data_IF_314119660380
#
_entry.id   IF_314119660380
#
_cell.length_a   1.000
_cell.length_b   1.000
_cell.length_c   1.000
_cell.angle_alpha   90.00
_cell.angle_beta   90.00
_cell.angle_gamma   90.00
#
_symmetry.space_group_name_H-M   'P 1'
#
loop_
_entity.id
_entity.type
_entity.pdbx_description
1 polymer ?
#
# COMPACT_ATOMS: atom_id res chain seq x y z
N UNK A 1 -38.02 -1.35 -44.38
CA UNK A 1 -38.76 -1.80 -43.56
C UNK A 1 -37.68 -3.20 -42.84
N UNK A 2 -36.13 -2.84 -43.37
CA UNK A 2 -34.76 -3.42 -43.19
C UNK A 2 -34.53 -2.72 -42.23
N UNK A 3 -34.04 -1.48 -41.50
CA UNK A 3 -33.35 -0.69 -40.07
C UNK A 3 -34.02 -1.41 -39.14
N UNK A 4 -35.34 -1.47 -39.12
CA UNK A 4 -35.44 -1.58 -37.49
C UNK A 4 -35.54 -3.35 -37.59
N UNK A 5 -35.60 -4.25 -38.48
CA UNK A 5 -35.08 -5.63 -38.50
C UNK A 5 -33.84 -5.94 -37.64
N UNK A 6 -32.47 -5.27 -38.41
CA UNK A 6 -31.23 -5.40 -38.12
C UNK A 6 -31.22 -4.91 -36.22
N UNK A 7 -31.83 -3.93 -35.71
CA UNK A 7 -31.68 -3.47 -34.48
C UNK A 7 -32.24 -4.32 -33.72
N UNK A 8 -33.60 -5.12 -33.86
CA UNK A 8 -34.38 -6.41 -32.77
C UNK A 8 -33.49 -7.53 -33.30
N UNK A 9 -32.77 -7.90 -33.94
CA UNK A 9 -31.73 -8.85 -34.14
C UNK A 9 -30.24 -8.72 -33.17
N UNK A 10 -30.41 -7.50 -33.05
CA UNK A 10 -28.83 -7.01 -32.70
C UNK A 10 -29.14 -6.89 -31.10
N UNK A 11 -30.69 -6.69 -30.70
CA UNK A 11 -31.05 -6.60 -29.19
C UNK A 11 -31.65 -7.44 -28.69
N UNK A 12 -31.35 -8.84 -29.22
CA UNK A 12 -31.81 -10.37 -29.05
C UNK A 12 -30.11 -10.70 -28.89
N UNK A 13 -29.13 -10.61 -29.45
CA UNK A 13 -27.87 -11.40 -29.70
C UNK A 13 -27.27 -10.30 -28.25
N UNK A 14 -27.77 -9.12 -27.91
CA UNK A 14 -27.03 -8.39 -26.46
C UNK A 14 -27.98 -9.26 -25.45
N UNK A 15 -29.21 -9.34 -25.62
CA UNK A 15 -29.52 -9.68 -24.54
C UNK A 15 -29.42 -11.21 -24.25
N UNK A 16 -29.10 -12.18 -25.27
CA UNK A 16 -28.48 -13.31 -25.00
C UNK A 16 -27.28 -13.22 -24.12
N UNK A 17 -25.96 -12.57 -24.75
CA UNK A 17 -25.06 -12.26 -24.24
C UNK A 17 -25.11 -11.97 -22.95
N UNK A 18 -26.11 -10.89 -22.43
CA UNK A 18 -25.83 -10.50 -21.18
C UNK A 18 -26.54 -11.79 -19.83
N UNK A 19 -27.84 -12.67 -20.44
CA UNK A 19 -28.39 -13.98 -19.77
C UNK A 19 -26.77 -14.84 -19.87
N UNK A 20 -26.27 -15.01 -20.84
CA UNK A 20 -25.01 -15.54 -20.41
C UNK A 20 -24.42 -15.79 -19.80
N UNK A 21 -24.00 -13.97 -19.60
CA UNK A 21 -22.61 -13.36 -18.62
C UNK A 21 -23.47 -13.74 -17.06
N UNK A 22 -24.55 -12.99 -16.89
CA UNK A 22 -25.29 -13.04 -15.40
C UNK A 22 -25.46 -14.83 -15.27
N UNK A 23 -25.83 -15.71 -16.23
CA UNK A 23 -25.65 -17.05 -15.88
C UNK A 23 -24.14 -17.66 -14.92
N UNK A 24 -23.19 -17.28 -16.35
CA UNK A 24 -21.75 -17.76 -15.74
C UNK A 24 -20.99 -17.18 -15.01
N UNK A 25 -21.75 -15.69 -14.36
CA UNK A 25 -21.65 -14.94 -12.99
C UNK A 25 -22.17 -16.12 -12.11
N UNK A 26 -23.38 -16.26 -11.81
CA UNK A 26 -23.91 -16.94 -11.21
C UNK A 26 -23.54 -18.31 -10.80
N UNK A 27 -23.11 -19.27 -11.95
CA UNK A 27 -22.84 -20.78 -11.57
C UNK A 27 -21.53 -20.75 -11.06
N UNK A 28 -20.18 -19.59 -11.64
CA UNK A 28 -18.65 -19.89 -11.36
C UNK A 28 -18.52 -18.70 -10.04
N UNK A 29 -19.36 -18.94 -9.54
CA UNK A 29 -19.04 -18.39 -7.93
C UNK A 29 -18.48 -19.59 -6.87
N UNK A 30 -17.21 -19.41 -7.12
CA UNK A 30 -16.18 -19.88 -6.21
C UNK A 30 -16.57 -20.12 -4.67
N UNK A 31 -16.32 -21.14 -4.15
CA UNK A 31 -17.07 -21.48 -2.80
C UNK A 31 -16.14 -20.83 -1.46
N UNK A 32 -17.16 -20.08 -0.88
CA UNK A 32 -16.27 -19.03 0.19
C UNK A 32 -15.17 -20.01 1.03
N UNK A 33 -13.86 -19.55 0.75
CA UNK A 33 -13.31 -20.21 1.67
C UNK A 33 -12.48 -19.21 3.02
N UNK A 34 -12.83 -19.58 3.86
CA UNK A 34 -12.61 -19.18 5.24
C UNK A 34 -11.98 -19.95 6.61
N UNK A 35 -10.80 -19.43 7.07
CA UNK A 35 -10.10 -19.43 7.75
C UNK A 35 -9.56 -18.93 9.14
N UNK A 36 -9.31 -19.22 10.42
CA UNK A 36 -8.77 -18.72 11.38
C UNK A 36 -9.65 -18.54 12.57
N UNK A 37 -9.69 -17.53 13.90
CA UNK A 37 -10.71 -17.53 14.81
C UNK A 37 -10.94 -16.30 15.10
N UNK A 38 -12.13 -16.36 16.01
CA UNK A 38 -12.37 -15.06 16.53
C UNK A 38 -13.27 -15.70 18.18
N UNK A 39 -12.60 -14.56 18.99
CA UNK A 39 -13.31 -14.62 20.51
C UNK A 39 -14.57 -14.22 20.25
N UNK A 40 -15.62 -14.69 21.76
CA UNK A 40 -17.13 -14.69 21.41
C UNK A 40 -17.58 -13.74 21.36
N UNK A 41 -16.68 -12.23 21.79
CA UNK A 41 -16.87 -10.69 21.77
C UNK A 41 -17.17 -10.29 20.36
N UNK A 42 -16.27 -10.79 19.30
CA UNK A 42 -15.67 -9.96 18.09
C UNK A 42 -17.02 -11.23 16.96
N UNK A 43 -18.22 -11.95 17.41
CA UNK A 43 -18.43 -12.98 16.49
C UNK A 43 -19.16 -12.06 15.67
N UNK A 44 -19.75 -10.78 15.76
CA UNK A 44 -20.80 -9.85 15.04
C UNK A 44 -19.28 -9.50 13.67
N UNK A 45 -18.09 -9.14 14.35
CA UNK A 45 -17.29 -9.19 13.04
C UNK A 45 -16.98 -10.21 12.24
N UNK A 46 -17.30 -11.78 12.81
CA UNK A 46 -16.85 -12.93 12.05
C UNK A 46 -18.06 -12.88 11.27
N UNK A 47 -19.16 -12.70 11.65
CA UNK A 47 -20.45 -12.73 10.58
C UNK A 47 -20.66 -11.14 9.57
N UNK A 48 -20.27 -10.47 9.54
CA UNK A 48 -19.63 -9.29 9.24
C UNK A 48 -18.55 -9.67 7.89
N UNK A 49 -17.40 -9.85 8.57
CA UNK A 49 -16.23 -10.15 7.19
C UNK A 49 -17.28 -11.88 6.41
N UNK A 50 -17.88 -12.77 6.83
CA UNK A 50 -18.28 -13.75 6.22
C UNK A 50 -18.62 -13.36 5.15
N UNK A 51 -19.92 -12.41 5.60
CA UNK A 51 -20.78 -11.91 4.31
C UNK A 51 -20.14 -10.83 2.93
N UNK A 52 -19.29 -10.34 3.29
CA UNK A 52 -18.24 -9.54 2.44
C UNK A 52 -18.08 -10.41 1.56
N UNK A 53 -17.64 -11.48 1.85
CA UNK A 53 -16.52 -12.47 1.24
C UNK A 53 -17.95 -13.37 0.60
N UNK A 54 -18.84 -13.79 1.23
CA UNK A 54 -19.99 -14.83 0.30
C UNK A 54 -20.89 -13.81 -0.37
N UNK A 55 -20.81 -12.65 -0.67
CA UNK A 55 -21.77 -11.52 -1.24
C UNK A 55 -20.24 -11.36 -2.46
N UNK A 56 -19.35 -11.77 -2.66
CA UNK A 56 -18.54 -11.62 -3.76
C UNK A 56 -18.21 -9.65 -3.77
N UNK A 57 -18.51 -9.06 -2.71
CA UNK A 57 -18.01 -7.87 -2.54
C UNK A 57 -16.61 -7.73 -1.85
N UNK A 58 -16.11 -8.30 -1.41
CA UNK A 58 -14.45 -8.90 -1.31
C UNK A 58 -14.58 -10.16 -1.72
N UNK A 59 -13.19 -9.93 -3.09
CA UNK A 59 -12.83 -11.33 -3.20
C UNK A 59 -11.70 -12.41 -2.68
N UNK A 60 -10.93 -11.71 -2.25
CA UNK A 60 -10.18 -11.86 -0.37
C UNK A 60 -9.75 -10.77 0.14
N UNK A 61 -9.55 -11.32 1.64
CA UNK A 61 -9.41 -10.33 2.59
C UNK A 61 -8.36 -11.43 3.71
N UNK A 62 -7.79 -10.74 4.71
CA UNK A 62 -7.57 -10.92 5.66
C UNK A 62 -7.66 -9.36 6.88
N UNK A 63 -8.10 -9.89 8.24
CA UNK A 63 -8.70 -9.25 9.35
C UNK A 63 -7.64 -9.61 10.41
N UNK A 64 -6.69 -9.18 10.97
CA UNK A 64 -6.20 -9.27 12.40
C UNK A 64 -6.68 -8.47 13.30
N UNK A 65 -7.14 -8.06 14.67
CA UNK A 65 -7.16 -7.19 15.68
C UNK A 65 -7.02 -7.89 16.76
N UNK A 66 -6.38 -6.65 17.67
CA UNK A 66 -5.29 -7.19 18.94
C UNK A 66 -6.09 -6.26 19.70
N UNK A 67 -6.14 -7.04 20.86
CA UNK A 67 -7.02 -6.07 22.14
C UNK A 67 -5.73 -6.18 23.35
N UNK A 68 -5.26 -5.57 23.63
CA UNK A 68 -4.77 -5.16 24.83
C UNK A 68 -3.21 -6.17 24.56
N UNK A 69 -2.68 -6.28 23.26
CA UNK A 69 -1.25 -7.12 22.97
C UNK A 69 -2.24 -8.71 22.84
N UNK A 70 -3.28 -9.05 22.97
CA UNK A 70 -3.91 -10.25 22.31
C UNK A 70 -4.45 -10.31 21.71
N UNK A 71 -4.14 -11.20 20.41
CA UNK A 71 -5.07 -11.57 19.53
C UNK A 71 -6.81 -12.19 19.69
N UNK A 72 -7.55 -11.18 18.99
CA UNK A 72 -9.15 -11.62 19.48
C UNK A 72 -9.72 -12.19 18.34
N UNK A 73 -9.53 -11.40 17.17
CA UNK A 73 -9.82 -11.81 16.20
C UNK A 73 -8.69 -11.79 14.84
N UNK A 74 -8.47 -13.49 14.09
CA UNK A 74 -8.00 -13.56 13.03
C UNK A 74 -8.21 -14.23 11.75
N UNK A 75 -8.90 -13.93 11.61
CA UNK A 75 -9.61 -14.52 10.10
C UNK A 75 -9.26 -13.71 8.86
N UNK A 76 -9.33 -15.08 7.86
CA UNK A 76 -8.61 -14.75 6.37
C UNK A 76 -10.00 -15.54 5.22
N UNK A 77 -10.27 -15.10 4.62
CA UNK A 77 -11.22 -15.88 3.71
C UNK A 77 -10.91 -14.86 2.11
N UNK A 78 -12.24 -15.67 1.47
CA UNK A 78 -11.91 -15.73 -0.34
C UNK A 78 -10.55 -15.87 -1.01
N UNK A 79 -10.00 -15.35 -2.03
CA UNK A 79 -9.57 -15.99 -2.98
C UNK A 79 -8.44 -14.75 -3.15
N UNK A 80 -6.84 -15.39 -3.06
CA UNK A 80 -5.69 -14.34 -3.42
C UNK A 80 -5.77 -14.18 -4.95
N UNK A 81 -6.25 -15.36 -5.43
CA UNK A 81 -6.43 -15.02 -7.18
C UNK A 81 -7.40 -16.03 -7.47
N UNK A 82 -8.53 -15.15 -7.87
CA UNK A 82 -9.95 -16.08 -8.23
C UNK A 82 -9.95 -17.11 -9.85
N UNK A 83 -8.65 -16.67 -10.08
CA UNK A 83 -8.42 -17.11 -11.88
C UNK A 83 -7.79 -18.42 -12.03
N UNK A 84 -6.99 -18.62 -10.84
CA UNK A 84 -6.33 -19.95 -10.68
C UNK A 84 -6.83 -20.83 -9.23
N UNK A 85 -7.71 -20.11 -8.61
CA UNK A 85 -8.57 -21.04 -7.26
C UNK A 85 -8.04 -20.48 -6.20
N UNK A 86 -6.72 -20.09 -6.43
CA UNK A 86 -5.53 -19.62 -4.74
C UNK A 86 -6.17 -19.10 -3.88
N UNK A 87 -6.42 -19.69 -2.59
CA UNK A 87 -7.18 -19.44 -1.69
C UNK A 87 -6.27 -18.21 -1.16
N UNK A 88 -7.13 -17.57 -0.35
CA UNK A 88 -6.69 -16.41 0.95
C UNK A 88 -5.94 -17.35 1.47
N UNK A 89 -4.74 -16.88 2.23
CA UNK A 89 -3.83 -17.66 3.57
C UNK A 89 -3.74 -16.68 4.54
N UNK A 90 -3.11 -17.04 5.52
CA UNK A 90 -2.24 -15.65 6.47
C UNK A 90 -1.12 -15.39 6.07
N UNK A 91 -0.49 -16.26 5.22
CA UNK A 91 0.87 -15.87 4.08
C UNK A 91 0.69 -15.60 2.53
N UNK A 92 -0.90 -14.69 3.12
CA UNK A 92 -0.87 -13.97 1.03
C UNK A 92 -0.29 -12.41 1.20
N UNK A 93 0.69 -12.08 0.32
CA UNK A 93 0.96 -11.34 0.60
C UNK A 93 0.63 -10.20 -0.12
N UNK A 94 0.23 -8.70 0.13
CA UNK A 94 -0.37 -8.07 -0.99
C UNK A 94 -0.24 -6.44 -0.79
N UNK A 95 -0.30 -6.00 -1.96
CA UNK A 95 0.54 -4.19 -1.83
C UNK A 95 -0.36 -3.76 -1.09
N UNK A 96 0.63 -2.92 -0.01
CA UNK A 96 -0.33 -2.03 0.99
C UNK A 96 -0.82 -0.65 0.54
N UNK A 97 -0.12 -0.10 -0.93
CA UNK A 97 -0.19 1.00 -1.21
C UNK A 97 0.14 2.22 -0.31
N UNK A 98 -0.80 2.89 -0.33
CA UNK A 98 -0.84 4.37 0.22
C UNK A 98 -0.42 4.31 2.13
N UNK A 99 -0.27 3.12 2.41
CA UNK A 99 0.08 2.94 3.45
C UNK A 99 1.46 2.67 3.73
N UNK A 100 1.95 2.62 3.14
CA UNK A 100 3.67 3.10 2.90
C UNK A 100 4.29 3.97 3.86
N UNK A 101 3.67 4.98 4.06
CA UNK A 101 3.42 6.22 4.82
C UNK A 101 3.95 5.80 6.34
N UNK A 102 3.03 4.25 6.90
CA UNK A 102 3.41 4.17 7.81
C UNK A 102 4.95 3.42 8.13
N UNK A 103 5.19 2.29 7.34
CA UNK A 103 6.67 2.28 7.38
C UNK A 103 7.73 3.78 8.02
N UNK A 104 7.76 4.58 7.00
CA UNK A 104 8.68 5.48 6.93
C UNK A 104 8.32 6.47 8.40
N UNK A 105 6.93 6.55 9.18
CA UNK A 105 6.65 7.27 9.84
C UNK A 105 7.72 6.36 11.68
N UNK A 106 7.21 5.12 11.07
CA UNK A 106 8.02 4.33 12.60
C UNK A 106 9.68 4.25 12.31
N UNK A 107 10.09 4.42 10.71
CA UNK A 107 11.60 4.33 10.80
C UNK A 107 11.71 6.13 10.89
N UNK A 108 11.42 7.39 10.81
CA UNK A 108 11.47 8.25 11.34
C UNK A 108 11.35 8.87 13.09
N UNK A 109 10.56 8.14 13.70
CA UNK A 109 10.61 7.81 15.01
C UNK A 109 11.85 6.99 15.27
N UNK A 110 12.08 5.84 15.48
CA UNK A 110 13.19 5.38 15.74
C UNK A 110 14.23 6.41 15.25
N UNK A 111 14.99 6.73 14.25
CA UNK A 111 15.87 7.55 13.93
C UNK A 111 15.32 8.89 14.95
N UNK A 112 14.70 9.34 15.07
CA UNK A 112 14.29 10.67 16.04
C UNK A 112 15.15 10.20 17.63
N UNK A 113 14.53 8.95 17.73
CA UNK A 113 14.83 8.18 19.36
C UNK A 113 16.46 7.88 19.64
N UNK A 114 17.20 8.25 18.04
CA UNK A 114 18.29 7.37 18.09
C UNK A 114 19.47 8.88 18.25
N UNK A 115 18.72 10.50 18.16
CA UNK A 115 19.30 11.16 17.71
C UNK A 115 19.95 11.67 16.67
N UNK A 116 19.39 10.67 15.22
CA UNK A 116 19.85 10.75 14.34
C UNK A 116 19.06 11.58 13.35
N UNK A 117 17.76 12.08 13.69
CA UNK A 117 17.40 13.36 13.05
C UNK A 117 16.72 13.96 14.22
N UNK A 118 16.06 15.18 13.70
CA UNK A 118 15.46 16.09 14.28
C UNK A 118 14.39 16.89 13.12
N UNK A 119 12.93 16.55 13.71
CA UNK A 119 11.87 17.01 12.70
C UNK A 119 11.84 18.34 12.45
N UNK A 120 12.30 19.49 13.36
CA UNK A 120 12.79 20.55 13.06
C UNK A 120 13.39 21.38 12.39
N UNK A 121 14.54 19.88 11.89
CA UNK A 121 15.71 20.74 11.04
C UNK A 121 15.54 20.54 9.62
N UNK A 122 15.82 21.24 9.18
CA UNK A 122 15.81 21.28 7.21
C UNK A 122 15.82 20.15 6.75
N UNK A 123 15.07 19.40 6.08
CA UNK A 123 15.29 18.41 5.06
C UNK A 123 16.83 18.11 4.42
N UNK A 124 17.60 18.85 4.05
CA UNK A 124 18.64 19.64 3.59
C UNK A 124 20.04 18.90 4.21
N UNK A 125 19.97 19.29 5.60
CA UNK A 125 20.95 18.47 6.57
C UNK A 125 21.25 17.39 6.70
N UNK A 126 20.02 16.87 6.01
CA UNK A 126 20.38 15.13 6.28
C UNK A 126 20.19 14.60 5.15
N UNK A 127 19.69 15.13 3.78
CA UNK A 127 19.75 15.40 2.33
C UNK A 127 20.77 16.41 1.78
N UNK A 128 21.35 16.56 1.13
CA UNK A 128 22.40 17.50 0.56
C UNK A 128 21.63 18.26 -0.98
N UNK A 129 21.43 17.12 -1.13
CA UNK A 129 20.71 17.26 -2.52
C UNK A 129 19.32 18.12 -3.14
N UNK A 130 18.40 17.64 -1.40
CA UNK A 130 17.16 18.81 -1.60
C UNK A 130 17.47 20.05 -1.76
N UNK A 131 16.23 20.45 -2.72
CA UNK A 131 16.73 21.55 -3.12
C UNK A 131 16.36 23.13 -1.75
N UNK A 132 15.52 22.63 -1.31
CA UNK A 132 15.28 23.85 -0.58
C UNK A 132 15.86 23.66 0.86
N UNK A 133 16.40 24.73 0.99
CA UNK A 133 17.15 25.22 2.66
C UNK A 133 16.43 25.66 3.86
N UNK A 134 14.58 25.27 3.59
CA UNK A 134 14.10 25.54 5.17
C UNK A 134 13.28 24.61 5.17
N UNK A 135 12.85 23.82 4.14
CA UNK A 135 11.78 23.06 4.31
C UNK A 135 12.08 22.06 5.54
N UNK A 136 11.65 21.49 6.64
CA UNK A 136 11.91 20.75 7.67
C UNK A 136 11.52 19.34 7.34
N UNK A 137 12.24 18.66 8.34
CA UNK A 137 11.64 17.16 8.26
C UNK A 137 10.15 16.78 8.32
N UNK A 138 9.55 17.79 9.29
CA UNK A 138 8.43 17.77 9.62
C UNK A 138 6.79 18.21 8.55
N UNK A 139 7.42 18.86 7.89
CA UNK A 139 6.77 19.36 6.94
C UNK A 139 6.77 18.35 5.42
N UNK A 140 7.91 17.41 5.32
CA UNK A 140 8.21 16.24 4.39
C UNK A 140 7.29 15.05 4.67
N UNK A 141 7.31 14.28 5.95
CA UNK A 141 6.82 13.67 6.83
C UNK A 141 4.99 14.31 6.78
N UNK A 142 4.54 15.44 7.10
CA UNK A 142 3.14 16.05 6.60
C UNK A 142 2.85 16.36 5.35
N UNK A 143 3.71 16.36 4.54
CA UNK A 143 3.17 16.12 3.03
C UNK A 143 3.33 17.83 2.79
N UNK A 144 3.84 18.75 3.12
CA UNK A 144 3.45 19.83 2.77
C UNK A 144 5.30 20.40 2.36
N UNK A 145 5.94 19.96 2.06
CA UNK A 145 6.97 20.23 1.34
C UNK A 145 6.93 20.55 0.02
N UNK A 146 5.33 20.13 -0.95
CA UNK A 146 4.99 20.07 -2.23
C UNK A 146 6.03 19.35 -3.39
N UNK A 147 6.82 18.58 -2.30
CA UNK A 147 7.00 17.31 -3.72
C UNK A 147 6.40 15.99 -3.87
N UNK A 148 4.86 16.32 -4.31
CA UNK A 148 3.86 14.80 -4.16
C UNK A 148 4.17 14.39 -5.14
N UNK A 149 4.77 14.57 -6.14
CA UNK A 149 4.60 13.97 -7.73
C UNK A 149 6.20 14.09 -8.17
N UNK A 150 6.12 12.97 -8.85
CA UNK A 150 7.57 13.55 -10.38
C UNK A 150 6.74 14.11 -11.24
N UNK A 151 7.97 15.12 -11.71
CA UNK A 151 7.22 15.79 -12.84
C UNK A 151 7.33 15.41 -14.06
N UNK A 152 8.45 14.07 -14.12
CA UNK A 152 8.66 13.56 -15.86
C UNK A 152 7.61 12.48 -15.53
N UNK A 153 7.68 11.68 -16.75
CA UNK A 153 7.33 10.01 -16.68
C UNK A 153 7.98 9.08 -16.32
N UNK A 154 8.27 8.54 -14.98
CA UNK A 154 8.76 7.24 -14.62
C UNK A 154 7.95 5.99 -14.80
N UNK A 155 8.83 5.07 -15.25
CA UNK A 155 8.53 3.72 -15.04
C UNK A 155 8.58 3.05 -13.75
N UNK A 156 8.22 2.16 -13.30
CA UNK A 156 8.39 1.53 -12.25
C UNK A 156 9.74 0.99 -12.07
N UNK A 157 10.49 0.70 -13.22
CA UNK A 157 11.30 -0.02 -13.44
C UNK A 157 12.85 1.21 -12.99
N UNK A 158 12.27 2.18 -13.37
CA UNK A 158 13.07 3.88 -12.77
C UNK A 158 13.38 3.62 -11.67
N UNK A 159 11.94 3.40 -10.92
CA UNK A 159 12.29 3.55 -9.35
C UNK A 159 12.45 2.78 -8.61
N UNK A 160 12.30 1.08 -9.26
CA UNK A 160 12.82 -0.37 -8.62
C UNK A 160 14.56 -0.19 -8.79
N UNK A 161 15.36 0.15 -10.07
CA UNK A 161 16.47 -0.15 -9.97
C UNK A 161 17.40 0.75 -10.43
N UNK A 162 16.73 2.39 -10.04
CA UNK A 162 17.59 3.58 -10.39
C UNK A 162 16.94 4.76 -8.99
N UNK A 163 16.17 3.91 -8.15
CA UNK A 163 15.87 5.46 -6.65
C UNK A 163 17.08 6.65 -7.05
N UNK A 164 17.86 6.03 -6.68
CA UNK A 164 18.89 7.36 -6.67
C UNK A 164 18.96 8.58 -7.96
N UNK A 165 18.75 7.91 -9.34
CA UNK A 165 18.81 9.27 -10.54
C UNK A 165 17.03 9.50 -10.51
N UNK A 166 16.32 8.72 -9.77
CA UNK A 166 14.95 9.59 -9.78
C UNK A 166 14.55 10.68 -9.00
N UNK A 167 15.42 10.32 -7.51
CA UNK A 167 15.65 11.53 -6.56
C UNK A 167 16.42 12.45 -7.29
N UNK A 168 17.52 12.30 -7.79
CA UNK A 168 17.79 13.55 -7.97
C UNK A 168 17.42 14.08 -9.12
N UNK A 169 16.54 13.58 -10.54
CA UNK A 169 15.50 13.90 -10.76
C UNK A 169 14.09 14.65 -10.53
N UNK A 170 13.72 14.11 -9.46
CA UNK A 170 12.85 14.64 -8.31
C UNK A 170 13.23 15.75 -8.02
N UNK A 171 14.61 16.66 -7.56
CA UNK A 171 15.03 17.26 -6.57
C UNK A 171 15.82 18.59 -7.72
N UNK A 172 15.66 18.35 -9.01
CA UNK A 172 16.24 19.41 -10.16
C UNK A 172 14.42 20.49 -10.58
N UNK A 173 13.73 19.75 -10.00
CA UNK A 173 12.08 20.09 -10.42
C UNK A 173 11.88 21.44 -9.37
N UNK A 174 10.90 22.53 -9.76
CA UNK A 174 10.10 22.98 -8.67
C UNK A 174 9.22 22.08 -7.72
N UNK A 175 9.21 22.41 -6.66
CA UNK A 175 7.53 21.72 -6.14
C UNK A 175 6.76 21.52 -7.32
N UNK A 176 5.86 20.36 -6.92
CA UNK A 176 4.39 20.51 -8.01
C UNK A 176 3.58 21.34 -7.57
N UNK A 177 3.49 21.54 -6.14
CA UNK A 177 2.30 22.47 -5.19
C UNK A 177 3.63 23.44 -4.86
N UNK A 178 2.89 24.44 -4.79
CA UNK A 178 3.46 25.55 -3.20
C UNK A 178 3.61 24.73 -1.77
N UNK A 179 4.89 24.85 -1.27
CA UNK A 179 5.44 24.49 0.09
C UNK A 179 4.38 25.33 0.86
N UNK A 180 4.20 24.28 1.83
CA UNK A 180 2.74 24.81 3.19
C UNK A 180 1.72 23.98 2.79
N UNK A 181 1.46 23.75 1.46
CA UNK A 181 -0.01 23.45 0.72
C UNK A 181 -0.12 21.67 0.90
N UNK A 182 -0.92 21.28 1.59
CA UNK A 182 -1.18 19.66 2.39
C UNK A 182 -1.42 19.39 0.63
N UNK A 183 -0.07 18.64 0.15
CA UNK A 183 -0.27 17.55 -0.95
C UNK A 183 0.23 16.26 -0.39
N UNK A 184 -0.53 14.92 -0.87
CA UNK A 184 -0.65 13.70 -0.36
C UNK A 184 1.11 13.72 -1.20
N UNK A 185 1.92 12.93 -0.66
CA UNK A 185 3.36 12.60 -1.49
C UNK A 185 3.23 10.67 -1.43
N UNK A 186 2.20 10.08 -3.01
CA UNK A 186 2.19 9.13 -2.39
C UNK A 186 3.65 8.14 -2.85
N UNK A 187 4.75 8.61 -3.96
CA UNK A 187 5.67 7.95 -4.10
C UNK A 187 7.20 8.70 -3.93
N UNK A 188 6.94 9.82 -3.35
CA UNK A 188 7.73 10.96 -3.38
C UNK A 188 8.22 10.89 -2.33
N UNK A 189 7.39 10.49 -1.19
CA UNK A 189 7.74 9.89 0.63
C UNK A 189 8.46 9.26 0.84
N UNK A 190 8.38 8.35 0.29
CA UNK A 190 9.19 7.01 0.35
C UNK A 190 10.75 7.06 -0.42
N UNK A 191 11.39 7.34 -1.36
CA UNK A 191 11.94 8.23 -2.27
C UNK A 191 13.11 9.06 -1.62
N UNK A 192 12.23 10.28 -1.38
CA UNK A 192 13.17 11.30 -0.34
C UNK A 192 13.24 11.01 0.94
N UNK A 193 12.75 10.03 1.64
CA UNK A 193 12.86 8.94 3.09
C UNK A 193 14.19 8.40 2.83
N UNK A 194 13.84 7.84 1.69
CA UNK A 194 14.64 6.67 1.58
C UNK A 194 16.33 7.24 1.44
N UNK A 195 16.64 8.69 0.67
CA UNK A 195 17.55 9.58 0.15
C UNK A 195 18.71 9.92 1.96
N UNK A 196 17.32 10.24 2.78
CA UNK A 196 17.70 10.66 4.10
C UNK A 196 18.28 9.68 5.10
N UNK A 197 17.52 8.42 4.98
CA UNK A 197 17.88 6.94 5.81
C UNK A 197 19.28 6.88 5.17
N UNK A 198 19.53 6.67 3.77
CA UNK A 198 20.74 6.07 3.42
C UNK A 198 21.98 7.15 3.98
N UNK A 199 21.45 8.44 4.19
CA UNK A 199 22.54 9.33 4.60
C UNK A 199 22.96 8.92 6.11
N UNK A 200 22.11 9.10 6.89
CA UNK A 200 22.02 8.95 7.94
C UNK A 200 22.20 7.78 8.62
N UNK A 201 21.98 6.88 8.15
CA UNK A 201 22.59 5.55 8.36
C UNK A 201 23.65 4.75 8.39
N UNK A 202 24.60 4.78 9.39
CA UNK A 202 25.85 4.41 9.63
C UNK A 202 26.19 2.82 8.08
N UNK A 203 25.13 2.34 8.77
CA UNK A 203 25.72 1.06 7.39
C UNK A 203 25.03 1.78 5.91
N UNK A 204 24.79 2.90 5.55
CA UNK A 204 24.36 3.18 4.37
C UNK A 204 23.09 2.48 3.73
N UNK A 205 21.69 1.68 5.11
CA UNK A 205 21.59 1.01 3.82
C UNK A 205 20.19 1.53 3.43
N UNK A 206 19.36 1.02 2.14
CA UNK A 206 18.12 1.76 1.39
C UNK A 206 17.07 1.76 2.72
N UNK A 207 15.86 2.64 2.75
CA UNK A 207 14.88 2.43 3.42
C UNK A 207 13.98 1.25 3.91
N UNK A 208 13.86 0.48 2.79
CA UNK A 208 13.23 -1.12 2.74
C UNK A 208 14.39 -1.84 3.73
N UNK A 209 15.52 -2.06 3.69
CA UNK A 209 16.82 -2.80 4.05
C UNK A 209 16.65 -2.12 5.71
N UNK A 210 16.38 -0.99 5.95
CA UNK A 210 16.32 -0.25 6.97
C UNK A 210 15.30 -0.63 8.10
N UNK A 211 13.93 -0.78 7.13
CA UNK A 211 12.85 -0.91 7.91
C UNK A 211 12.80 -2.62 8.53
N UNK A 212 13.26 -3.10 7.17
CA UNK A 212 13.18 -4.99 7.86
C UNK A 212 14.28 -5.32 9.09
N UNK A 213 15.34 -4.56 9.36
CA UNK A 213 16.87 -4.69 9.93
C UNK A 213 16.13 -4.55 11.55
N UNK A 214 15.71 -3.03 11.38
CA UNK A 214 15.39 -2.21 12.59
C UNK A 214 14.42 -2.06 13.05
N UNK A 215 13.18 -2.53 12.80
CA UNK A 215 11.50 -2.70 12.79
C UNK A 215 10.90 -4.48 12.41
N UNK A 216 11.38 -4.73 11.78
CA UNK A 216 10.31 -5.75 11.29
C UNK A 216 11.26 -6.75 12.17
N UNK A 217 12.10 -7.62 11.59
CA UNK A 217 13.08 -8.87 12.17
C UNK A 217 13.03 -8.93 13.39
N UNK A 218 13.43 -7.63 14.30
CA UNK A 218 13.53 -7.92 15.98
C UNK A 218 12.34 -8.42 16.60
N UNK A 219 10.84 -8.04 15.67
CA UNK A 219 9.82 -8.47 16.31
C UNK A 219 9.01 -9.46 15.23
N UNK A 220 9.82 -10.41 14.43
CA UNK A 220 8.88 -11.26 14.07
C UNK A 220 9.20 -12.23 14.96
N UNK A 221 7.84 -12.82 15.11
CA UNK A 221 8.15 -14.23 15.99
C UNK A 221 7.99 -15.21 14.94
N UNK A 222 8.83 -16.58 15.66
CA UNK A 222 9.56 -17.85 15.16
C UNK A 222 8.71 -18.16 13.09
N UNK A 223 7.64 -18.13 13.57
CA UNK A 223 6.11 -18.18 12.65
C UNK A 223 6.25 -17.64 11.02
N UNK A 224 7.01 -16.30 11.71
CA UNK A 224 6.81 -15.28 10.34
C UNK A 224 8.64 -15.35 9.39
N UNK A 225 9.57 -16.29 10.27
CA UNK A 225 10.65 -16.31 9.94
C UNK A 225 11.16 -17.83 8.85
N UNK A 226 10.36 -18.27 8.64
CA UNK A 226 10.34 -20.23 7.83
C UNK A 226 9.45 -19.79 6.72
#
# INVERSE_FOLDING_TARGET
MTLRFISFVGAIFVAVIAVIVCFTSIIFKLPPKMEGTSSLKFKPLSLKFRELIESGYERGAGLVVFENGKNVFDIVGGYADIRFEVPWSPNTITPIFGSSVLPVAFIFGLLKDRNLINESVAVRSYSEKFPSKYLTVAELLTHMTGYAYPTDQLSFFDIRDEPDNVVKALFKKHPTFPSGTPSFHFHTLDLIAGDIVSNVDIKNRPLARFFLEEIVWPRATPELSS
#
